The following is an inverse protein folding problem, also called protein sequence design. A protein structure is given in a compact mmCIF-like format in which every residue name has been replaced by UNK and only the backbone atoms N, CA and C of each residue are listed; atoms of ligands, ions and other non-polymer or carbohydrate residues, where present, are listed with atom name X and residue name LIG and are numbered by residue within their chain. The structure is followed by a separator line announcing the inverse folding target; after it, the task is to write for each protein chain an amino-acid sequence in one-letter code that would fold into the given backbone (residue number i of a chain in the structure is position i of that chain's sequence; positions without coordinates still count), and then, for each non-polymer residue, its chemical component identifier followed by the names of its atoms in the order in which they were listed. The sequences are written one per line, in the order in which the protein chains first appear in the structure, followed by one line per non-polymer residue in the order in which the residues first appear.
data_IF_525045349352
#
_entry.id   IF_525045349352
#
_cell.length_a   1.000
_cell.length_b   1.000
_cell.length_c   1.000
_cell.angle_alpha   90.00
_cell.angle_beta   90.00
_cell.angle_gamma   90.00
#
_symmetry.space_group_name_H-M   'P 1'
#
loop_
_entity.id
_entity.type
_entity.pdbx_description
1 polymer ?
#
# COMPACT_ATOMS: atom_id res chain seq x y z
N UNK A 1 -14.72 6.42 -4.07
CA UNK A 1 -14.75 6.71 -5.48
C UNK A 1 -16.42 6.32 -5.64
N UNK A 2 -16.80 7.64 -6.41
CA UNK A 2 -18.14 7.68 -6.60
C UNK A 2 -18.51 6.50 -7.97
N UNK A 3 -19.46 5.68 -7.44
CA UNK A 3 -19.71 4.66 -8.40
C UNK A 3 -19.64 3.11 -8.91
N UNK A 4 -18.11 2.93 -8.09
CA UNK A 4 -17.79 1.60 -7.48
C UNK A 4 -17.39 1.72 -6.29
N UNK A 5 -18.10 0.82 -5.60
CA UNK A 5 -18.11 0.28 -4.10
C UNK A 5 -17.10 -0.97 -4.03
N UNK A 6 -15.51 0.00 -3.22
CA UNK A 6 -14.98 -1.13 -3.39
C UNK A 6 -14.15 -1.12 -1.63
N UNK A 7 -15.23 -0.80 -0.59
CA UNK A 7 -14.78 -0.68 0.69
C UNK A 7 -14.63 0.37 0.89
N UNK A 8 -13.10 1.48 0.30
CA UNK A 8 -12.62 2.11 0.35
C UNK A 8 -10.74 2.30 -0.11
N UNK A 9 -10.63 0.94 -0.68
CA UNK A 9 -9.00 0.16 -0.72
C UNK A 9 -8.76 1.27 -1.65
N UNK A 10 -9.55 1.76 -2.73
CA UNK A 10 -9.06 2.55 -4.12
C UNK A 10 -9.16 4.14 -2.72
N UNK A 11 -8.08 4.36 -2.39
CA UNK A 11 -7.96 5.55 -1.56
C UNK A 11 -7.34 6.47 -3.38
N UNK A 12 -8.10 8.01 -2.78
CA UNK A 12 -7.91 8.96 -3.49
C UNK A 12 -7.16 10.26 -2.87
N UNK A 13 -6.99 10.20 -1.52
CA UNK A 13 -6.08 11.01 -1.19
C UNK A 13 -5.73 10.26 0.28
N UNK A 14 -4.51 10.06 0.78
CA UNK A 14 -4.43 9.44 1.88
C UNK A 14 -4.61 10.70 3.62
N UNK A 15 -4.07 12.13 2.93
CA UNK A 15 -4.25 12.80 3.74
C UNK A 15 -5.46 13.59 4.32
N UNK A 16 -6.60 13.11 3.67
CA UNK A 16 -8.27 13.58 4.08
C UNK A 16 -8.78 12.49 4.86
N UNK A 17 -9.94 12.88 5.09
CA UNK A 17 -10.90 12.12 5.88
C UNK A 17 -12.11 12.28 4.85
N UNK A 18 -12.56 10.91 4.34
CA UNK A 18 -13.70 11.09 3.51
C UNK A 18 -15.06 12.00 3.89
N UNK A 19 -15.50 13.49 3.08
CA UNK A 19 -15.77 14.44 3.65
C UNK A 19 -17.18 13.84 4.66
N UNK A 20 -18.39 13.01 4.37
CA UNK A 20 -19.45 12.05 4.89
C UNK A 20 -18.99 11.75 6.14
N UNK A 21 -17.68 11.37 6.88
CA UNK A 21 -17.47 10.68 7.79
C UNK A 21 -17.10 11.85 8.73
N UNK A 22 -16.13 12.76 7.85
CA UNK A 22 -15.51 13.75 9.13
C UNK A 22 -14.47 14.61 8.69
N UNK A 23 -13.31 15.16 9.13
CA UNK A 23 -12.43 15.65 9.08
C UNK A 23 -10.69 15.02 9.71
N UNK A 24 -9.80 15.55 9.66
CA UNK A 24 -8.83 15.00 10.78
C UNK A 24 -8.73 15.65 11.83
N UNK A 25 -9.70 16.72 12.23
CA UNK A 25 -9.48 17.15 13.54
C UNK A 25 -10.94 16.45 14.31
N UNK A 26 -11.74 15.95 13.22
CA UNK A 26 -12.60 14.56 14.41
C UNK A 26 -11.98 13.81 14.02
N UNK A 27 -10.74 12.85 13.28
CA UNK A 27 -10.25 11.60 13.76
C UNK A 27 -9.09 11.96 14.88
N UNK A 28 -8.71 13.15 15.14
CA UNK A 28 -7.90 13.65 16.36
C UNK A 28 -8.62 13.54 17.70
N UNK A 29 -9.81 13.88 17.47
CA UNK A 29 -11.07 13.95 18.52
C UNK A 29 -11.04 12.69 18.84
N UNK A 30 -11.59 11.82 17.98
CA UNK A 30 -12.05 10.34 17.78
C UNK A 30 -10.95 9.46 18.51
N UNK A 31 -9.19 9.71 18.18
CA UNK A 31 -8.20 9.02 18.48
C UNK A 31 -8.29 9.22 20.23
N UNK A 32 -8.20 10.93 20.27
CA UNK A 32 -8.05 10.68 21.54
C UNK A 32 -9.54 10.27 23.08
N UNK A 33 -10.48 10.30 22.14
CA UNK A 33 -11.37 9.85 22.67
C UNK A 33 -11.22 8.27 23.22
N UNK A 34 -10.89 7.72 22.13
CA UNK A 34 -10.59 5.98 22.41
C UNK A 34 -9.69 5.68 23.15
N UNK A 35 -8.28 6.66 23.47
CA UNK A 35 -7.51 6.51 23.95
C UNK A 35 -7.88 6.63 25.95
N UNK A 36 -8.65 7.59 26.10
CA UNK A 36 -9.43 7.51 27.49
C UNK A 36 -10.03 6.91 28.28
N UNK A 37 -10.39 6.13 26.91
CA UNK A 37 -11.28 4.48 27.55
C UNK A 37 -10.40 3.24 27.36
N UNK A 38 -8.95 3.26 27.34
CA UNK A 38 -7.89 2.42 26.75
C UNK A 38 -7.85 1.29 25.41
N UNK A 39 -8.83 2.03 24.36
CA UNK A 39 -9.15 1.82 23.22
C UNK A 39 -7.93 2.65 22.09
N UNK A 40 -7.27 1.31 21.58
CA UNK A 40 -6.31 1.85 20.33
C UNK A 40 -7.01 1.82 19.09
N UNK A 41 -7.50 3.25 18.08
CA UNK A 41 -7.56 2.94 16.69
C UNK A 41 -6.44 2.26 16.11
N UNK A 42 -6.89 1.32 14.78
CA UNK A 42 -6.41 0.70 14.14
C UNK A 42 -6.89 0.78 12.73
N UNK A 43 -5.79 1.95 12.38
CA UNK A 43 -6.25 2.45 10.84
C UNK A 43 -5.46 1.10 9.78
N UNK A 44 -6.52 1.08 8.36
CA UNK A 44 -5.92 0.90 7.49
C UNK A 44 -4.66 1.73 6.33
N UNK A 45 -3.85 1.22 6.45
CA UNK A 45 -3.01 1.98 5.63
C UNK A 45 -2.87 1.04 4.09
N UNK A 46 -3.42 1.73 2.72
CA UNK A 46 -3.10 0.53 2.05
C UNK A 46 -1.76 1.08 1.16
N UNK A 47 -0.70 0.09 1.14
CA UNK A 47 0.24 0.10 0.90
C UNK A 47 0.56 0.32 -0.40
N UNK A 48 -0.10 -1.31 -1.29
CA UNK A 48 0.33 -1.67 -2.78
C UNK A 48 0.05 -0.58 -3.56
N UNK A 49 -1.00 -0.29 -3.26
CA UNK A 49 -1.97 0.66 -4.94
C UNK A 49 -2.44 1.99 -4.20
N UNK A 50 -2.59 3.05 -5.08
CA UNK A 50 -3.90 3.88 -4.89
C UNK A 50 -4.70 4.17 -5.66
N UNK A 51 -5.96 5.12 -5.73
CA UNK A 51 -7.08 5.00 -6.27
C UNK A 51 -6.66 5.81 -8.45
N UNK A 52 -6.92 5.28 -8.99
CA UNK A 52 -6.52 5.87 -10.25
C UNK A 52 -6.62 7.46 -10.58
N UNK A 53 -7.17 8.26 -9.25
CA UNK A 53 -7.88 9.44 -8.93
C UNK A 53 -7.03 10.28 -8.41
N UNK A 54 -5.83 9.31 -7.56
CA UNK A 54 -4.81 9.94 -6.32
C UNK A 54 -3.93 11.01 -7.40
N UNK A 55 -4.10 12.33 -6.81
CA UNK A 55 -2.83 13.21 -7.02
C UNK A 55 -1.32 12.43 -7.66
N UNK A 56 -1.27 11.71 -7.15
CA UNK A 56 0.22 11.14 -8.17
C UNK A 56 -0.34 10.55 -9.46
N UNK A 57 -1.01 9.60 -9.61
CA UNK A 57 -1.60 9.21 -10.49
C UNK A 57 -2.22 10.52 -12.11
N UNK A 58 -3.00 11.62 -11.21
CA UNK A 58 -3.05 12.73 -11.94
C UNK A 58 -1.65 13.34 -12.78
N UNK A 59 -1.10 13.50 -11.74
CA UNK A 59 0.15 14.34 -12.02
C UNK A 59 0.95 13.38 -13.09
N UNK A 60 0.78 11.81 -12.69
CA UNK A 60 1.75 10.88 -13.72
C UNK A 60 1.06 10.97 -15.27
N UNK A 61 -0.14 11.16 -15.49
CA UNK A 61 -1.12 11.37 -16.57
C UNK A 61 -1.03 12.75 -17.16
N UNK A 62 -0.21 13.85 -16.46
CA UNK A 62 0.44 14.67 -16.87
C UNK A 62 1.51 15.13 -17.04
N UNK A 63 2.36 13.78 -17.48
CA UNK A 63 3.61 14.19 -17.81
C UNK A 63 4.78 14.44 -16.92
N UNK A 64 4.42 14.18 -15.90
CA UNK A 64 5.57 14.46 -14.61
C UNK A 64 6.22 13.24 -14.00
N UNK A 65 7.39 13.56 -14.85
CA UNK A 65 8.38 11.99 -14.22
C UNK A 65 8.52 11.32 -12.91
N UNK A 66 8.50 12.40 -12.21
CA UNK A 66 8.67 12.27 -10.99
C UNK A 66 7.63 11.06 -10.27
N UNK A 67 5.98 11.74 -10.57
CA UNK A 67 5.00 10.89 -10.41
C UNK A 67 4.80 9.24 -11.38
N UNK A 68 5.39 9.69 -12.56
CA UNK A 68 5.16 8.62 -13.54
C UNK A 68 6.13 7.21 -12.56
N UNK A 69 7.56 7.87 -12.03
CA UNK A 69 8.22 6.59 -11.70
C UNK A 69 7.60 5.90 -10.32
N UNK A 70 6.71 6.54 -9.67
CA UNK A 70 6.11 6.44 -8.39
C UNK A 70 5.25 5.04 -8.72
N UNK A 71 4.81 4.45 -10.05
CA UNK A 71 4.36 3.51 -10.95
C UNK A 71 5.11 2.76 -11.92
N UNK A 72 4.35 1.08 -11.84
CA UNK A 72 4.97 0.12 -12.91
C UNK A 72 4.36 0.93 -14.31
N UNK A 73 4.63 1.38 -14.99
CA UNK A 73 4.10 1.79 -16.49
C UNK A 73 4.68 1.56 -17.16
N UNK A 74 4.14 -0.05 -17.89
CA UNK A 74 4.70 -0.27 -19.53
C UNK A 74 4.80 0.06 -20.40
N UNK A 75 5.57 0.36 -21.17
CA UNK A 75 5.77 0.90 -22.52
C UNK A 75 5.10 -0.29 -24.13
N UNK A 76 4.79 -1.42 -23.64
CA UNK A 76 5.55 -2.13 -24.84
C UNK A 76 4.21 -3.51 -24.13
N UNK A 77 3.01 -4.18 -25.39
CA UNK A 77 2.82 -5.51 -25.06
C UNK A 77 3.75 -6.83 -24.38
N UNK A 78 5.08 -6.58 -25.08
CA UNK A 78 5.80 -7.67 -24.90
C UNK A 78 6.26 -7.59 -23.80
N UNK A 79 6.27 -6.73 -22.82
CA UNK A 79 6.67 -6.00 -21.83
C UNK A 79 5.61 -6.70 -20.26
N UNK A 80 4.42 -6.65 -20.59
CA UNK A 80 3.10 -7.44 -20.13
C UNK A 80 3.13 -8.65 -19.84
N UNK A 81 3.70 -9.19 -21.11
CA UNK A 81 2.99 -10.50 -21.91
C UNK A 81 4.56 -11.37 -21.08
N UNK A 82 5.94 -10.77 -20.64
CA UNK A 82 6.99 -11.13 -19.78
C UNK A 82 6.76 -11.33 -18.30
N UNK A 83 5.93 -10.10 -18.16
CA UNK A 83 5.28 -10.28 -16.65
C UNK A 83 4.43 -10.91 -16.29
N UNK A 84 3.22 -11.28 -17.03
CA UNK A 84 1.98 -11.89 -16.91
C UNK A 84 2.08 -13.25 -16.98
N UNK A 85 3.44 -13.89 -17.36
CA UNK A 85 3.45 -15.26 -17.31
C UNK A 85 3.84 -15.82 -15.74
N UNK A 86 4.14 -15.32 -15.07
CA UNK A 86 3.80 -15.51 -13.53
C UNK A 86 3.25 -15.22 -12.28
N UNK A 87 2.58 -13.91 -13.00
CA UNK A 87 1.88 -12.97 -12.03
C UNK A 87 -0.06 -14.14 -11.86
N UNK A 88 -0.28 -13.87 -10.23
CA UNK A 88 -1.68 -14.58 -10.32
C UNK A 88 -2.51 -13.64 -10.67
N UNK A 89 -3.55 -14.11 -11.19
CA UNK A 89 -4.95 -13.20 -11.44
C UNK A 89 -5.61 -13.42 -10.00
N UNK A 90 -5.50 -12.39 -9.31
CA UNK A 90 -6.06 -12.37 -7.76
C UNK A 90 -7.48 -12.57 -7.98
N UNK A 91 -8.06 -11.81 -8.82
CA UNK A 91 -9.78 -11.59 -9.16
C UNK A 91 -9.90 -12.29 -10.12
N UNK A 92 -9.56 -13.39 -10.62
CA UNK A 92 -10.12 -13.66 -11.81
C UNK A 92 -11.92 -13.35 -12.64
N UNK A 93 -12.58 -13.26 -11.66
CA UNK A 93 -14.04 -13.38 -11.97
C UNK A 93 -14.65 -11.11 -12.25
N UNK A 94 -13.04 -10.46 -11.83
CA UNK A 94 -13.62 -9.20 -11.84
C UNK A 94 -12.80 -8.53 -12.99
N UNK A 95 -11.09 -9.19 -12.63
CA UNK A 95 -10.45 -7.98 -13.14
C UNK A 95 -10.23 -9.10 -13.93
N UNK A 96 -9.36 -8.91 -15.29
CA UNK A 96 -8.30 -9.82 -16.69
C UNK A 96 -7.13 -9.81 -16.73
N UNK A 97 -6.12 -9.77 -15.90
CA UNK A 97 -4.98 -9.95 -16.02
C UNK A 97 -4.12 -8.39 -15.02
N UNK A 98 -2.92 -8.24 -15.18
CA UNK A 98 -2.63 -7.13 -13.56
C UNK A 98 -1.86 -6.21 -14.29
N UNK A 99 -2.58 -5.75 -16.15
CA UNK A 99 -2.32 -4.48 -16.31
C UNK A 99 -3.49 -3.52 -16.89
N UNK A 100 -3.39 -2.47 -16.98
CA UNK A 100 -4.79 -1.82 -17.60
C UNK A 100 -3.71 -0.48 -18.69
N UNK A 101 -4.22 -0.58 -19.76
CA UNK A 101 -4.04 0.60 -20.47
C UNK A 101 -4.23 1.97 -20.02
N UNK A 102 -3.46 2.81 -19.92
CA UNK A 102 -4.30 4.53 -19.90
C UNK A 102 -3.24 5.20 -21.01
N UNK A 103 -4.25 5.34 -21.56
CA UNK A 103 -4.27 6.67 -22.86
C UNK A 103 -3.43 7.79 -22.31
N UNK A 104 -3.52 8.75 -21.25
CA UNK A 104 -2.75 9.97 -21.41
C UNK A 104 -1.34 9.34 -20.29
N UNK A 105 -1.26 8.08 -19.66
CA UNK A 105 0.29 7.60 -19.66
C UNK A 105 0.79 7.14 -20.84
N UNK A 106 -0.16 6.62 -21.82
CA UNK A 106 0.26 6.22 -23.52
C UNK A 106 1.11 5.05 -22.89
N UNK A 107 0.50 3.87 -21.80
CA UNK A 107 1.53 2.95 -21.79
C UNK A 107 0.34 1.71 -20.48
N UNK A 108 0.60 0.51 -20.37
CA UNK A 108 0.33 -0.11 -19.33
C UNK A 108 0.17 -0.05 -17.81
N UNK A 109 -0.28 0.50 -17.17
CA UNK A 109 -0.13 0.36 -15.49
C UNK A 109 -0.85 -0.62 -15.40
N UNK A 110 0.43 -1.03 -14.09
CA UNK A 110 0.03 -2.23 -13.23
C UNK A 110 -0.88 -2.02 -12.34
N UNK A 111 -1.78 -2.91 -12.05
CA UNK A 111 -3.05 -2.80 -11.38
C UNK A 111 -3.65 -4.34 -10.84
N UNK A 112 -2.89 -4.70 -9.94
CA UNK A 112 -2.80 -6.11 -9.57
C UNK A 112 -4.50 -6.68 -8.77
N UNK A 113 -5.52 -5.44 -8.59
CA UNK A 113 -6.37 -5.88 -7.65
C UNK A 113 -7.99 -5.73 -8.57
N UNK A 114 -8.12 -3.99 -9.11
CA UNK A 114 -8.97 -3.16 -10.41
C UNK A 114 -8.46 -2.83 -10.66
N UNK A 115 -8.48 -2.34 -12.22
CA UNK A 115 -8.33 -1.68 -13.03
C UNK A 115 -8.09 0.11 -12.98
N UNK A 116 -8.53 0.46 -12.03
CA UNK A 116 -8.70 1.68 -10.53
C UNK A 116 -7.72 1.78 -9.80
N UNK A 117 -6.68 0.45 -9.46
CA UNK A 117 -6.07 0.34 -8.40
C UNK A 117 -4.78 0.33 -8.82
N UNK A 118 -4.02 1.59 -9.08
CA UNK A 118 -2.61 1.48 -9.43
C UNK A 118 -1.56 1.09 -8.89
N UNK A 119 -1.15 0.10 -8.62
CA UNK A 119 0.19 -0.43 -7.83
C UNK A 119 1.10 0.54 -7.97
N UNK A 120 1.63 1.12 -6.38
CA UNK A 120 3.28 1.69 -6.16
C UNK A 120 4.39 1.01 -6.47
N UNK A 121 5.52 1.87 -7.46
CA UNK A 121 6.68 0.93 -7.35
C UNK A 121 7.52 1.58 -6.19
N UNK A 122 7.84 0.54 -5.03
CA UNK A 122 8.57 0.90 -4.06
C UNK A 122 9.59 0.14 -4.28
N UNK A 123 10.15 0.29 -5.57
CA UNK A 123 11.78 0.49 -5.73
C UNK A 123 11.98 1.66 -5.89
N UNK A 124 11.09 2.64 -6.01
CA UNK A 124 11.40 4.02 -5.82
C UNK A 124 11.69 4.77 -4.53
N UNK A 125 12.65 4.84 -4.07
CA UNK A 125 12.99 5.59 -2.64
C UNK A 125 11.88 6.81 -2.25
N UNK A 126 11.49 7.58 -3.37
CA UNK A 126 10.39 8.45 -2.99
C UNK A 126 9.15 8.29 -2.65
N UNK A 127 8.46 6.94 -2.79
CA UNK A 127 7.05 6.43 -2.64
C UNK A 127 7.38 5.56 -0.75
N UNK A 128 8.65 4.52 -0.39
CA UNK A 128 8.80 4.91 1.11
C UNK A 128 8.65 6.34 1.29
N UNK A 129 9.56 7.31 1.42
CA UNK A 129 9.72 8.66 1.88
C UNK A 129 8.12 8.88 2.14
N UNK A 130 7.00 9.46 1.18
CA UNK A 130 6.06 9.50 0.76
C UNK A 130 4.94 8.92 2.22
N UNK A 131 5.21 7.38 2.30
CA UNK A 131 4.62 6.57 3.15
C UNK A 131 4.93 6.63 4.28
N UNK A 132 6.56 7.15 4.81
CA UNK A 132 6.48 7.28 6.26
C UNK A 132 6.17 8.92 6.58
N UNK A 133 6.00 9.98 5.72
CA UNK A 133 5.66 11.24 6.18
C UNK A 133 4.05 10.90 6.21
N UNK A 134 3.46 10.35 5.62
CA UNK A 134 1.77 9.53 5.70
C UNK A 134 1.61 9.15 6.86
N UNK A 135 2.39 7.49 7.55
CA UNK A 135 2.47 7.42 9.07
C UNK A 135 2.62 8.29 9.74
N UNK A 136 3.75 9.36 9.57
CA UNK A 136 4.23 10.82 10.50
C UNK A 136 2.86 11.04 10.83
N UNK A 137 2.39 11.68 9.72
CA UNK A 137 0.67 12.83 9.88
C UNK A 137 0.03 11.61 10.66
N UNK A 138 -0.43 10.68 10.20
CA UNK A 138 -1.25 9.79 10.82
C UNK A 138 -1.40 9.59 12.31
N UNK A 139 0.16 9.02 12.95
CA UNK A 139 0.34 9.00 13.94
C UNK A 139 0.04 10.28 15.01
N UNK A 140 0.16 11.30 14.58
CA UNK A 140 0.48 12.48 15.08
C UNK A 140 -0.84 13.15 15.03
N UNK A 141 -2.30 12.55 14.44
CA UNK A 141 -3.28 12.47 14.99
C UNK A 141 -3.74 11.38 15.90
N UNK A 142 -2.97 10.42 16.24
CA UNK A 142 -3.28 9.51 17.43
C UNK A 142 -3.49 8.23 16.88
N UNK A 143 -3.67 7.73 15.89
CA UNK A 143 -3.66 6.55 15.21
C UNK A 143 -2.75 5.85 15.62
N UNK A 144 -2.47 4.48 15.99
CA UNK A 144 -1.75 3.55 17.56
C UNK A 144 -1.39 2.41 16.56
N UNK A 145 -2.05 1.76 15.38
CA UNK A 145 -1.69 0.99 14.70
C UNK A 145 -2.03 0.82 13.35
N UNK A 146 -1.43 0.71 11.97
CA UNK A 146 -1.48 0.79 10.93
C UNK A 146 -1.96 -0.90 10.83
N UNK A 147 -2.72 -1.21 10.37
CA UNK A 147 -3.13 -2.52 8.69
C UNK A 147 -2.02 -2.05 7.77
N UNK A 148 -1.50 -3.03 7.09
CA UNK A 148 -0.66 -2.68 6.23
C UNK A 148 -1.29 -3.26 5.25
N UNK A 149 -2.01 -3.06 4.23
CA UNK A 149 -3.07 -3.43 3.40
C UNK A 149 -2.26 -3.95 2.38
N UNK A 150 -2.24 -5.17 1.60
CA UNK A 150 -1.96 -5.92 0.79
C UNK A 150 -0.25 -5.87 0.87
N UNK A 151 -0.13 -5.98 1.53
CA UNK A 151 1.60 -5.75 2.05
C UNK A 151 2.23 -6.96 1.43
N UNK A 152 2.29 -7.87 1.07
CA UNK A 152 2.72 -8.80 0.52
C UNK A 152 2.38 -9.17 -1.03
N UNK A 153 1.99 -7.83 -1.82
CA UNK A 153 2.04 -7.74 -2.95
C UNK A 153 3.22 -6.77 -3.53
N UNK A 154 3.60 -5.20 -2.74
CA UNK A 154 4.82 -4.08 -2.84
C UNK A 154 5.66 -4.16 -3.89
N UNK A 155 6.32 -5.46 -3.35
CA UNK A 155 7.86 -5.84 -4.68
C UNK A 155 7.17 -6.45 -5.70
N UNK A 156 7.81 -6.12 -6.77
CA UNK A 156 7.83 -6.27 -8.09
C UNK A 156 9.31 -6.60 -8.38
N UNK A 157 9.13 -8.51 -9.38
CA UNK A 157 10.84 -9.00 -9.59
C UNK A 157 10.20 -9.71 -10.80
N UNK A 158 10.52 -9.53 -12.00
CA UNK A 158 10.23 -10.35 -13.26
C UNK A 158 10.42 -11.99 -13.07
N UNK A 159 10.05 -12.66 -13.45
CA UNK A 159 10.03 -14.00 -13.16
C UNK A 159 9.58 -14.42 -11.87
N UNK A 160 8.59 -13.95 -11.23
CA UNK A 160 8.45 -14.01 -10.17
C UNK A 160 6.33 -13.95 -10.01
N UNK A 161 6.16 -14.35 -8.90
CA UNK A 161 4.65 -14.43 -8.72
C UNK A 161 4.52 -12.64 -8.35
N UNK A 162 5.50 -12.17 -8.12
CA UNK A 162 5.22 -10.73 -7.69
C UNK A 162 4.91 -10.67 -5.68
N UNK A 163 4.49 -11.88 -5.20
CA UNK A 163 3.94 -12.27 -3.79
C UNK A 163 4.95 -12.97 -2.54
N UNK A 164 4.59 -12.28 -1.61
CA UNK A 164 5.61 -12.64 -0.28
C UNK A 164 7.39 -12.40 -0.87
N UNK A 165 7.71 -11.23 -2.03
CA UNK A 165 9.54 -11.68 -1.79
C UNK A 165 9.92 -11.51 -0.87
N UNK A 166 11.14 -11.38 -0.25
CA UNK A 166 11.72 -11.35 0.47
C UNK A 166 12.23 -9.18 1.26
N UNK A 167 12.43 -8.88 -0.36
CA UNK A 167 12.07 -6.95 -0.26
C UNK A 167 11.11 -6.70 0.33
N UNK A 168 9.75 -7.21 0.57
CA UNK A 168 8.85 -7.02 1.05
C UNK A 168 9.35 -6.35 2.71
N UNK A 169 9.84 -7.62 3.44
CA UNK A 169 9.89 -7.42 5.06
C UNK A 169 11.39 -6.78 5.11
N UNK A 170 12.62 -6.38 4.34
CA UNK A 170 13.26 -5.50 4.40
C UNK A 170 12.64 -4.12 4.05
N UNK A 171 11.64 -3.69 3.21
CA UNK A 171 11.20 -2.39 3.57
C UNK A 171 10.02 -2.18 4.79
N UNK A 172 9.02 -2.89 5.08
CA UNK A 172 8.27 -3.36 6.31
C UNK A 172 8.90 -3.08 7.23
N UNK A 173 10.28 -3.51 7.82
CA UNK A 173 11.22 -3.52 8.57
C UNK A 173 11.56 -1.95 8.81
N UNK A 174 12.32 -1.30 7.59
CA UNK A 174 12.46 0.25 7.22
C UNK A 174 11.34 1.25 7.50
N UNK A 175 10.56 0.79 7.32
CA UNK A 175 9.25 1.86 7.79
C UNK A 175 9.33 1.44 9.14
N UNK A 176 9.07 0.38 10.13
CA UNK A 176 8.69 0.26 11.43
C UNK A 176 9.90 0.94 12.09
N UNK A 177 11.15 0.32 11.67
CA UNK A 177 12.43 1.27 12.47
C UNK A 177 12.49 3.07 12.19
N UNK A 178 12.01 3.26 10.94
CA UNK A 178 12.07 5.03 10.70
C UNK A 178 11.02 5.63 11.47
N UNK A 179 9.52 5.14 11.73
CA UNK A 179 8.63 5.50 12.01
C UNK A 179 8.51 5.52 13.59
N UNK A 180 9.23 4.70 14.10
CA UNK A 180 9.35 4.25 15.54
C UNK A 180 10.16 5.16 16.19
N UNK A 181 11.21 6.20 15.58
CA UNK A 181 12.11 7.33 15.79
C UNK A 181 11.35 8.05 16.42
N UNK A 182 10.19 8.67 15.95
CA UNK A 182 9.50 9.95 16.14
C UNK A 182 7.67 9.47 16.64
N UNK A 183 7.58 7.97 16.56
CA UNK A 183 5.91 7.42 16.93
C UNK A 183 6.84 5.88 18.01
N UNK A 184 7.00 5.99 18.93
CA UNK A 184 7.87 5.13 19.60
C UNK A 184 6.75 3.49 19.99
N UNK A 185 5.20 4.09 20.10
CA UNK A 185 4.27 3.65 20.01
C UNK A 185 3.29 2.65 19.17
N UNK A 186 3.59 3.58 18.22
CA UNK A 186 2.91 2.70 16.52
C UNK A 186 3.41 0.99 16.46
N UNK A 187 2.65 0.30 16.03
CA UNK A 187 2.76 -0.80 16.21
C UNK A 187 2.11 -0.88 14.51
N UNK A 188 2.57 -2.17 13.65
CA UNK A 188 1.97 -2.88 12.68
C UNK A 188 1.68 -4.26 12.44
N UNK A 189 0.47 -3.69 11.59
CA UNK A 189 -0.64 -4.94 11.41
C UNK A 189 -0.19 -5.72 10.46
N UNK A 190 0.23 -6.51 9.89
CA UNK A 190 -0.02 -7.40 8.47
C UNK A 190 -1.03 -7.59 7.73
N UNK A 191 -1.72 -7.28 6.72
CA UNK A 191 -2.43 -8.18 6.23
C UNK A 191 -1.71 -8.87 5.13
N UNK A 192 -1.42 -10.09 4.82
CA UNK A 192 -0.94 -11.01 4.94
C UNK A 192 -1.19 -12.23 4.60
N UNK A 193 -2.22 -12.40 2.93
CA UNK A 193 -2.82 -13.47 2.44
C UNK A 193 -1.78 -14.72 2.47
N UNK A 194 -1.22 -14.86 2.57
CA UNK A 194 -0.14 -16.39 2.18
C UNK A 194 -0.63 -17.59 2.57
N UNK A 195 0.84 -18.46 2.42
CA UNK A 195 0.50 -19.41 2.86
C UNK A 195 1.45 -19.61 4.53
N UNK A 196 0.69 -20.70 5.45
CA UNK A 196 1.09 -20.56 6.87
C UNK A 196 2.64 -20.91 7.24
N UNK A 197 3.45 -21.31 6.49
CA UNK A 197 4.32 -21.30 6.49
C UNK A 197 5.20 -19.92 6.45
N UNK A 198 4.94 -19.16 5.23
CA UNK A 198 5.28 -18.02 5.19
C UNK A 198 4.91 -16.73 6.53
N UNK A 199 3.82 -16.76 7.36
CA UNK A 199 2.77 -16.24 8.13
C UNK A 199 4.17 -15.70 9.06
N UNK A 200 4.73 -16.21 9.35
CA UNK A 200 5.51 -16.05 10.54
C UNK A 200 6.83 -15.35 10.31
N UNK A 201 7.00 -15.32 9.41
CA UNK A 201 8.26 -14.06 8.33
C UNK A 201 7.37 -12.44 8.68
N UNK A 202 6.44 -12.82 8.68
CA UNK A 202 6.23 -10.96 8.88
C UNK A 202 5.89 -10.52 10.30
N UNK A 203 6.29 -11.28 11.67
CA UNK A 203 7.05 -11.41 12.75
C UNK A 203 8.41 -11.08 12.92
N UNK A 204 9.72 -11.46 11.84
CA UNK A 204 10.37 -11.40 11.62
C UNK A 204 11.21 -12.71 11.44
N UNK A 205 12.07 -12.66 10.94
CA UNK A 205 13.06 -14.14 10.53
C UNK A 205 14.63 -13.65 10.20
N UNK A 206 15.54 -14.18 10.14
CA UNK A 206 16.90 -14.70 10.28
C UNK A 206 17.46 -13.11 10.94
N UNK A 207 18.01 -12.38 9.59
CA UNK A 207 17.88 -11.07 9.59
C UNK A 207 17.37 -10.14 9.78
N UNK A 208 16.10 -10.26 10.09
CA UNK A 208 14.77 -9.38 10.16
C UNK A 208 14.35 -9.99 11.51
N UNK A 209 15.04 -10.66 12.76
CA UNK A 209 14.83 -11.05 13.70
C UNK A 209 14.26 -10.02 14.71
N UNK A 210 12.90 -9.96 15.02
CA UNK A 210 12.31 -9.62 16.31
C UNK A 210 11.88 -8.08 15.78
N UNK A 211 11.30 -8.14 14.73
CA UNK A 211 10.02 -6.90 14.03
C UNK A 211 10.09 -6.60 12.65
N UNK A 212 9.15 -7.16 11.78
CA UNK A 212 8.68 -6.79 10.58
C UNK A 212 7.53 -6.40 11.20
N UNK A 213 6.62 -6.90 11.71
CA UNK A 213 4.99 -6.58 11.87
C UNK A 213 5.03 -7.35 13.89
N UNK A 214 4.35 -6.37 13.98
CA UNK A 214 3.72 -6.48 15.83
C UNK A 214 2.46 -7.60 15.79
N UNK A 215 1.52 -7.93 14.65
CA UNK A 215 0.02 -8.58 14.30
C UNK A 215 0.28 -9.09 13.29
N UNK A 216 -0.72 -10.26 13.06
CA UNK A 216 -0.58 -10.24 11.02
C UNK A 216 -2.24 -10.45 11.40
N UNK A 217 -3.06 -10.44 10.15
CA UNK A 217 -4.34 -10.51 9.88
C UNK A 217 -4.32 -11.72 8.58
N UNK A 218 -5.43 -12.68 8.84
CA UNK A 218 -5.25 -13.54 8.05
C UNK A 218 -6.56 -14.44 7.95
#
# INVERSE_FOLDING_TARGET
RQGTDDGGYAVADHRTIRTDLGTMDDLADLTATLRAHGISLVMDLIVNHVAAEHEWARRARAGQQKYRDYFHILSTQDEVDAWEKNLPDVFPDFAHGNFTWDDDCQGWVWATFNEFQWDLNWANPDVFCEFLDLMRVLANRGVEVFRLDAIAFIWKKLGTNCQNLPEIHDITQSLRQAIRIVAPAVAFMADAIVGPDDLTGYFGRGRHWGKVCDMIYH
#
